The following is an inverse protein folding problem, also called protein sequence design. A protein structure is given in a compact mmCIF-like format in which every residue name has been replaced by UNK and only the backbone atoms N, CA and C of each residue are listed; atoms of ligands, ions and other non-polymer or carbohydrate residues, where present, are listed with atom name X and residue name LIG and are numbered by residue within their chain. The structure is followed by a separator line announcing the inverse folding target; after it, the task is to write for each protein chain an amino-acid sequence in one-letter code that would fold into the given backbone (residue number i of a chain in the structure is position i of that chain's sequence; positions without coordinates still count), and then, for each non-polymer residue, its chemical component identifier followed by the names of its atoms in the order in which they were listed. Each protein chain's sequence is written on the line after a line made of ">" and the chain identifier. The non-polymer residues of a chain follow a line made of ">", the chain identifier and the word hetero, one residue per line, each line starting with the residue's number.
data_IF_986398606188
#
_entry.id   IF_986398606188
#
_cell.length_a   1.000
_cell.length_b   1.000
_cell.length_c   1.000
_cell.angle_alpha   90.00
_cell.angle_beta   90.00
_cell.angle_gamma   90.00
#
_symmetry.space_group_name_H-M   'P 1'
#
loop_
_entity.id
_entity.type
_entity.pdbx_description
1 polymer ?
#
# COMPACT_ATOMS: atom_id res chain seq x y z
N UNK A 1 22.00 2.22 20.48
CA UNK A 1 22.49 0.75 19.94
C UNK A 1 21.25 -0.10 19.20
N UNK A 2 21.33 -0.64 18.24
CA UNK A 2 20.12 -2.16 17.96
C UNK A 2 20.23 -2.91 18.78
N UNK A 3 18.97 -3.41 19.42
CA UNK A 3 18.47 -4.58 20.54
C UNK A 3 19.21 -5.69 19.65
N UNK A 4 20.00 -6.60 20.06
CA UNK A 4 20.48 -7.91 19.59
C UNK A 4 19.22 -8.13 18.81
N UNK A 5 18.06 -8.82 19.70
CA UNK A 5 17.05 -9.20 19.23
C UNK A 5 16.66 -8.93 18.02
N UNK A 6 16.47 -7.17 17.51
CA UNK A 6 16.05 -6.63 16.59
C UNK A 6 16.96 -6.80 15.53
N UNK A 7 17.54 -6.70 15.24
CA UNK A 7 18.92 -7.10 14.14
C UNK A 7 19.08 -8.77 13.92
N UNK A 8 18.30 -9.63 14.67
CA UNK A 8 18.41 -11.13 14.29
C UNK A 8 17.13 -10.74 13.50
N UNK A 9 16.22 -10.17 13.97
CA UNK A 9 14.61 -10.40 13.70
C UNK A 9 14.58 -9.83 11.89
N UNK A 10 15.32 -8.36 11.50
CA UNK A 10 15.31 -7.97 10.63
C UNK A 10 16.29 -8.59 9.43
N UNK A 11 17.16 -9.35 9.85
CA UNK A 11 17.85 -10.31 9.24
C UNK A 11 17.43 -11.87 8.89
N UNK A 12 16.56 -12.18 9.77
CA UNK A 12 15.82 -13.50 9.58
C UNK A 12 14.27 -13.10 8.56
N UNK A 13 14.02 -11.95 8.79
CA UNK A 13 12.96 -11.25 7.77
C UNK A 13 13.45 -11.21 6.31
N UNK A 14 14.46 -10.59 6.18
CA UNK A 14 15.15 -10.34 5.05
C UNK A 14 15.51 -11.62 3.99
N UNK A 15 16.34 -12.66 4.83
CA UNK A 15 16.78 -13.82 4.62
C UNK A 15 15.00 -14.90 3.95
N UNK A 16 13.95 -14.85 4.47
CA UNK A 16 12.74 -14.98 4.45
C UNK A 16 12.11 -14.49 2.94
N UNK A 17 12.58 -13.50 2.87
CA UNK A 17 12.14 -12.62 1.33
C UNK A 17 12.57 -12.80 0.77
N UNK A 18 14.08 -13.30 0.72
CA UNK A 18 15.19 -13.47 -0.71
C UNK A 18 14.99 -14.95 -0.91
N UNK A 19 14.49 -15.99 0.32
CA UNK A 19 14.20 -17.18 -0.46
C UNK A 19 12.66 -17.27 -0.76
N UNK A 20 11.95 -16.48 -0.71
CA UNK A 20 10.86 -16.27 -1.63
C UNK A 20 10.90 -15.82 -2.54
N UNK A 21 11.96 -14.98 -3.54
CA UNK A 21 12.31 -14.39 -4.57
C UNK A 21 12.86 -15.83 -4.88
N UNK A 22 14.08 -16.68 -4.71
CA UNK A 22 14.38 -17.63 -5.22
C UNK A 22 13.13 -18.79 -5.55
N UNK A 23 12.35 -19.37 -4.83
CA UNK A 23 11.53 -19.59 -4.65
C UNK A 23 10.08 -19.63 -5.50
N UNK A 24 10.16 -18.43 -5.94
CA UNK A 24 9.29 -18.10 -7.25
C UNK A 24 9.43 -17.80 -8.30
N UNK A 25 11.38 -17.68 -8.43
CA UNK A 25 11.64 -17.64 -10.10
C UNK A 25 11.93 -19.08 -10.98
N UNK A 26 11.43 -20.35 -10.21
CA UNK A 26 11.10 -21.25 -10.56
C UNK A 26 9.45 -20.98 -11.70
N UNK A 27 9.14 -20.02 -11.03
CA UNK A 27 7.29 -19.74 -11.80
C UNK A 27 7.12 -18.35 -12.53
N UNK A 28 8.46 -17.78 -13.28
CA UNK A 28 8.54 -17.21 -14.54
C UNK A 28 9.21 -17.24 -15.21
N UNK A 29 8.71 -17.65 -16.58
CA UNK A 29 9.21 -18.31 -17.61
C UNK A 29 9.03 -17.37 -18.73
N UNK A 30 7.89 -16.48 -18.74
CA UNK A 30 7.51 -15.63 -20.06
C UNK A 30 6.97 -14.12 -19.17
N UNK A 31 7.21 -13.45 -20.57
CA UNK A 31 6.43 -11.98 -19.77
C UNK A 31 5.18 -11.59 -18.92
N UNK A 32 4.30 -12.57 -19.17
CA UNK A 32 2.69 -12.65 -18.47
C UNK A 32 3.11 -13.43 -16.96
N UNK A 33 4.07 -14.22 -16.91
CA UNK A 33 4.55 -14.63 -15.59
C UNK A 33 5.26 -13.61 -14.56
N UNK A 34 6.16 -13.13 -15.75
CA UNK A 34 7.02 -11.90 -14.89
C UNK A 34 6.29 -10.97 -14.51
N UNK A 35 5.41 -10.21 -15.23
CA UNK A 35 4.62 -9.01 -15.09
C UNK A 35 2.98 -8.97 -13.98
N UNK A 36 2.46 -10.09 -14.41
CA UNK A 36 0.94 -10.69 -13.71
C UNK A 36 1.44 -11.97 -13.33
N UNK A 37 1.98 -12.92 -12.90
CA UNK A 37 2.72 -13.71 -12.60
C UNK A 37 1.54 -14.71 -13.38
N UNK A 38 1.32 -15.08 -14.48
CA UNK A 38 0.86 -15.78 -15.18
C UNK A 38 -0.43 -15.71 -15.05
N UNK A 39 -1.39 -14.76 -14.39
CA UNK A 39 -2.71 -14.47 -14.11
C UNK A 39 -3.46 -15.34 -13.08
N UNK A 40 -2.24 -15.85 -12.38
CA UNK A 40 -2.71 -17.11 -11.50
C UNK A 40 -2.99 -16.84 -9.82
N UNK A 41 -3.07 -15.53 -9.25
CA UNK A 41 -3.42 -14.94 -7.95
C UNK A 41 -4.36 -15.76 -7.37
N UNK A 42 -4.56 -16.03 -6.81
CA UNK A 42 -5.52 -16.81 -5.59
C UNK A 42 -6.31 -15.84 -4.72
N UNK A 43 -7.57 -15.56 -4.19
CA UNK A 43 -8.24 -14.97 -3.32
C UNK A 43 -7.08 -13.81 -2.24
N UNK A 44 -6.69 -14.76 -1.61
CA UNK A 44 -6.07 -14.28 -0.38
C UNK A 44 -4.77 -13.43 -0.94
N UNK A 45 -3.65 -13.97 -2.01
CA UNK A 45 -2.58 -13.36 -2.49
C UNK A 45 -2.77 -11.87 -3.07
N UNK A 46 -4.32 -12.05 -3.86
CA UNK A 46 -4.62 -11.26 -4.77
C UNK A 46 -4.77 -9.75 -3.79
N UNK A 47 -5.87 -10.45 -2.71
CA UNK A 47 -6.38 -9.18 -1.89
C UNK A 47 -5.11 -8.93 -0.94
N UNK A 48 -3.98 -9.46 -0.22
CA UNK A 48 -3.52 -9.31 0.92
C UNK A 48 -2.29 -8.54 -0.25
N UNK A 49 -1.76 -8.83 -0.87
CA UNK A 49 -0.88 -7.49 -1.65
C UNK A 49 -1.49 -6.42 -2.27
N UNK A 50 -2.61 -6.47 -3.03
CA UNK A 50 -3.19 -5.04 -3.18
C UNK A 50 -3.55 -4.69 -2.10
N UNK A 51 -3.77 -4.67 -0.99
CA UNK A 51 -3.91 -4.31 0.61
C UNK A 51 -2.55 -3.66 1.22
N UNK A 52 -1.70 -4.44 0.56
CA UNK A 52 -0.08 -3.73 1.06
C UNK A 52 0.62 -3.02 -0.01
N UNK A 53 0.24 -3.27 -1.10
CA UNK A 53 0.46 -2.48 -1.86
C UNK A 53 0.38 -1.05 -2.09
N UNK A 54 -0.81 -0.77 -1.63
CA UNK A 54 -1.68 0.32 -1.30
C UNK A 54 -1.55 0.99 0.57
N UNK A 55 -1.59 0.30 1.36
CA UNK A 55 -0.76 0.37 2.42
C UNK A 55 0.63 0.39 2.69
N UNK A 56 0.97 1.52 1.82
CA UNK A 56 2.41 1.78 2.24
C UNK A 56 2.72 2.58 3.12
N UNK A 57 4.07 3.07 3.37
CA UNK A 57 5.16 4.00 4.56
C UNK A 57 3.55 5.06 4.91
N UNK A 58 2.91 5.36 4.24
CA UNK A 58 1.61 6.09 4.19
C UNK A 58 0.71 5.79 5.26
N UNK A 59 0.42 4.33 5.76
CA UNK A 59 -0.89 3.86 6.46
C UNK A 59 -0.39 3.87 8.24
N UNK A 60 1.11 3.50 8.13
CA UNK A 60 1.88 3.45 9.60
C UNK A 60 2.51 4.86 9.79
N UNK A 61 2.98 5.44 9.17
CA UNK A 61 3.65 6.46 9.22
C UNK A 61 3.01 7.59 8.94
N UNK A 62 2.23 8.00 8.23
CA UNK A 62 1.23 8.94 7.41
C UNK A 62 -0.05 9.01 7.72
N UNK A 63 -0.79 8.50 7.71
CA UNK A 63 -2.00 8.35 8.82
C UNK A 63 -1.90 8.62 10.57
N UNK A 64 -1.15 8.39 11.11
CA UNK A 64 -0.57 7.90 11.99
C UNK A 64 0.35 9.40 12.71
N UNK A 65 1.18 9.98 11.91
CA UNK A 65 1.25 11.39 11.91
C UNK A 65 0.36 12.67 11.51
N UNK A 66 -0.48 12.11 10.33
CA UNK A 66 -1.72 13.05 10.68
C UNK A 66 -2.25 12.63 11.70
N UNK A 67 -2.77 11.60 12.28
CA UNK A 67 -3.60 11.90 13.39
C UNK A 67 -3.00 12.63 14.79
N UNK A 68 -1.70 12.69 14.91
CA UNK A 68 -0.93 13.20 15.97
C UNK A 68 -0.62 14.88 15.90
N UNK A 69 -1.06 15.51 14.03
CA UNK A 69 -1.14 16.84 14.23
C UNK A 69 -2.46 17.27 13.62
N UNK A 70 -3.95 16.52 13.17
CA UNK A 70 -5.15 16.89 13.11
C UNK A 70 -5.46 16.72 14.41
N UNK A 71 -5.21 15.99 15.25
CA UNK A 71 -6.08 15.05 15.75
C UNK A 71 -7.36 14.34 15.58
N UNK A 72 -8.43 14.39 16.10
CA UNK A 72 -10.06 13.72 15.54
C UNK A 72 -10.15 13.76 14.70
N UNK A 73 -9.76 15.01 13.81
CA UNK A 73 -10.69 15.28 12.54
C UNK A 73 -9.58 14.47 11.43
N UNK A 74 -8.47 13.53 11.82
CA UNK A 74 -8.13 12.22 10.56
C UNK A 74 -9.04 11.20 10.95
N UNK A 75 -10.18 10.94 11.29
CA UNK A 75 -11.23 10.05 11.63
C UNK A 75 -11.48 10.16 9.86
N UNK A 76 -11.81 11.05 9.40
CA UNK A 76 -12.18 11.50 7.70
C UNK A 76 -11.49 11.08 7.01
N UNK A 77 -10.68 10.14 6.95
CA UNK A 77 -9.69 9.21 6.01
C UNK A 77 -10.42 8.08 6.22
N UNK A 78 -10.93 7.66 6.69
CA UNK A 78 -11.60 6.22 7.15
C UNK A 78 -12.43 5.55 6.05
N UNK A 79 -13.61 7.05 5.99
CA UNK A 79 -14.70 6.57 4.32
C UNK A 79 -14.07 6.76 3.88
N UNK A 80 -12.97 7.85 3.60
CA UNK A 80 -12.49 7.83 2.28
C UNK A 80 -11.58 6.86 1.54
N UNK A 81 -10.61 6.02 2.47
CA UNK A 81 -10.04 4.62 2.17
C UNK A 81 -10.96 3.76 2.03
N UNK A 82 -12.08 3.41 2.88
CA UNK A 82 -13.24 2.17 2.80
C UNK A 82 -13.81 2.53 1.35
N UNK A 83 -14.22 3.80 0.94
CA UNK A 83 -14.87 3.57 -0.36
C UNK A 83 -13.99 3.66 -1.15
N UNK A 84 -12.66 3.92 -1.31
CA UNK A 84 -12.27 3.55 -2.40
C UNK A 84 -11.75 2.50 -2.41
N UNK A 85 -11.67 1.47 -1.67
CA UNK A 85 -11.26 -0.45 -1.32
C UNK A 85 -12.47 -0.84 -1.84
N UNK A 86 -13.62 -0.33 -1.44
CA UNK A 86 -15.10 -0.84 -1.49
C UNK A 86 -15.64 -0.51 -3.71
N UNK A 87 -15.34 0.87 -4.41
CA UNK A 87 -15.05 0.93 -5.20
C UNK A 87 -13.87 0.48 -6.41
N UNK A 88 -12.73 0.13 -5.97
CA UNK A 88 -11.95 -0.49 -6.88
C UNK A 88 -11.93 -2.12 -6.59
N UNK A 89 -12.31 -2.64 -5.86
CA UNK A 89 -12.87 -4.14 -5.36
C UNK A 89 -13.99 -4.46 -6.03
N UNK A 90 -15.06 -3.62 -6.02
CA UNK A 90 -16.58 -3.94 -6.60
C UNK A 90 -16.45 -3.75 -7.90
N UNK A 91 -16.36 -2.73 -8.55
CA UNK A 91 -16.16 -2.09 -10.19
C UNK A 91 -15.10 -2.02 -10.83
N UNK A 92 -13.93 -2.03 -10.49
CA UNK A 92 -12.61 -1.23 -11.02
C UNK A 92 -12.25 -3.01 -11.46
N UNK A 93 -11.79 -4.01 -10.27
CA UNK A 93 -11.43 -4.97 -10.17
C UNK A 93 -11.91 -6.02 -11.18
N UNK A 94 -13.34 -6.55 -10.99
CA UNK A 94 -13.63 -7.09 -12.16
C UNK A 94 -13.61 -7.18 -13.60
N UNK A 95 -13.77 -5.48 -13.78
CA UNK A 95 -13.36 -5.43 -15.69
C UNK A 95 -12.19 -5.33 -15.80
N UNK A 96 -10.94 -4.92 -14.99
CA UNK A 96 -9.92 -5.08 -15.08
C UNK A 96 -9.31 -6.47 -15.51
N UNK A 97 -9.75 -7.25 -14.80
CA UNK A 97 -8.92 -8.35 -14.91
C UNK A 97 -9.75 -8.96 -16.01
N UNK A 98 -11.16 -9.13 -16.09
CA UNK A 98 -11.68 -9.20 -17.64
C UNK A 98 -10.87 -8.98 -18.74
N UNK A 99 -11.05 -7.76 -18.98
CA UNK A 99 -10.58 -7.09 -20.27
C UNK A 99 -8.99 -7.66 -20.56
N UNK A 100 -8.13 -7.90 -19.18
CA UNK A 100 -6.55 -8.06 -19.29
C UNK A 100 -6.72 -9.80 -20.15
N UNK A 101 -7.33 -10.69 -19.13
CA UNK A 101 -7.66 -11.81 -19.47
C UNK A 101 -8.00 -12.50 -21.49
N UNK A 102 -8.78 -11.11 -21.93
CA UNK A 102 -9.29 -11.33 -23.06
C UNK A 102 -7.99 -10.39 -24.09
N UNK A 103 -7.90 -9.32 -23.94
CA UNK A 103 -6.94 -9.15 -24.50
C UNK A 103 -5.49 -8.98 -24.53
N UNK A 104 -4.55 -9.85 -23.40
CA UNK A 104 -3.80 -10.37 -23.30
C UNK A 104 -2.99 -8.73 -22.55
N UNK A 105 -3.41 -7.44 -22.27
CA UNK A 105 -2.77 -6.57 -22.18
C UNK A 105 -2.31 -7.17 -20.47
N UNK A 106 -0.92 -6.52 -20.68
CA UNK A 106 0.26 -6.65 -19.23
C UNK A 106 0.44 -5.41 -18.27
N UNK A 107 0.35 -4.12 -18.83
CA UNK A 107 0.04 -2.68 -18.95
C UNK A 107 -1.54 -2.20 -18.49
N UNK A 108 -1.40 -1.45 -17.14
CA UNK A 108 -2.90 -0.51 -16.82
C UNK A 108 -2.76 0.95 -18.49
N UNK A 109 -1.46 0.95 -19.46
CA UNK A 109 -1.80 1.93 -20.21
C UNK A 109 -2.24 1.32 -21.38
N UNK A 110 -1.50 -0.52 -21.63
CA UNK A 110 -1.96 -0.93 -22.67
C UNK A 110 -3.66 -1.70 -23.17
N UNK A 111 -4.37 -1.76 -21.70
CA UNK A 111 -5.22 -2.49 -21.34
C UNK A 111 -6.11 -0.88 -21.79
N UNK A 112 -5.59 0.49 -21.19
CA UNK A 112 -6.77 1.33 -21.80
C UNK A 112 -6.46 1.98 -23.10
N UNK A 113 -5.84 1.89 -23.63
CA UNK A 113 -5.58 2.51 -25.27
C UNK A 113 -5.40 0.92 -25.97
N UNK A 114 -5.54 -0.42 -25.49
CA UNK A 114 -5.06 -1.56 -26.52
C UNK A 114 -5.55 -1.25 -27.96
N UNK A 115 -7.07 -0.69 -28.26
CA UNK A 115 -8.17 -0.73 -28.86
C UNK A 115 -8.51 0.65 -29.99
N UNK A 116 -7.35 1.54 -29.39
CA UNK A 116 -7.37 3.09 -30.20
C UNK A 116 -6.42 2.72 -31.34
N UNK A 117 -6.82 3.44 -32.56
CA UNK A 117 -5.75 3.64 -33.62
C UNK A 117 -4.63 3.90 -33.42
N UNK A 118 -3.39 2.94 -33.80
CA UNK A 118 -2.05 3.07 -34.04
C UNK A 118 -1.55 4.27 -33.45
N UNK A 119 -1.60 5.42 -34.78
CA UNK A 119 -1.41 6.62 -34.19
C UNK A 119 -1.44 7.58 -32.34
N UNK A 120 -3.06 7.21 -32.28
CA UNK A 120 -3.58 7.68 -30.96
C UNK A 120 -2.89 6.47 -29.72
N UNK A 121 -2.63 5.59 -29.58
CA UNK A 121 -2.44 4.72 -28.79
C UNK A 121 -1.02 4.89 -28.46
N UNK A 122 -0.38 4.82 -29.66
CA UNK A 122 0.96 5.51 -29.71
C UNK A 122 1.66 6.60 -28.76
N UNK A 123 0.93 7.85 -29.02
CA UNK A 123 0.80 9.07 -28.50
C UNK A 123 1.08 8.74 -26.59
N UNK A 124 -0.88 8.19 -26.50
CA UNK A 124 -1.48 7.77 -25.14
C UNK A 124 -0.97 7.00 -24.24
N UNK A 125 0.06 5.51 -25.02
CA UNK A 125 1.17 4.95 -24.27
C UNK A 125 2.48 5.60 -24.18
N UNK A 126 2.77 6.06 -24.94
CA UNK A 126 4.12 7.49 -24.43
C UNK A 126 3.97 8.31 -23.13
N UNK A 127 2.95 9.06 -23.29
CA UNK A 127 2.26 10.09 -22.24
C UNK A 127 2.12 9.72 -20.80
N UNK A 128 1.42 8.57 -21.28
CA UNK A 128 0.89 7.58 -19.77
C UNK A 128 1.67 7.25 -18.69
N UNK A 129 2.68 6.03 -19.86
CA UNK A 129 3.96 5.94 -19.12
C UNK A 129 4.91 6.69 -18.75
N UNK A 130 5.11 8.07 -18.95
CA UNK A 130 6.22 8.92 -18.59
C UNK A 130 5.23 9.69 -17.68
N UNK A 131 3.87 9.76 -17.68
CA UNK A 131 3.62 10.60 -15.96
C UNK A 131 3.62 9.41 -14.98
N UNK A 132 3.45 7.95 -15.37
CA UNK A 132 3.36 7.08 -14.16
C UNK A 132 4.67 6.80 -13.79
N UNK A 133 5.72 6.91 -14.66
CA UNK A 133 7.19 6.52 -14.26
C UNK A 133 7.79 8.10 -13.49
N UNK A 134 7.45 8.86 -13.63
CA UNK A 134 7.97 10.23 -12.75
C UNK A 134 7.08 10.21 -11.67
N UNK A 135 5.80 10.13 -11.65
CA UNK A 135 4.73 10.05 -10.03
C UNK A 135 5.86 8.58 -9.49
N UNK A 136 5.73 7.47 -9.88
CA UNK A 136 6.65 6.17 -9.08
C UNK A 136 7.80 6.93 -8.36
N UNK A 137 8.29 7.17 -9.19
CA UNK A 137 9.67 8.16 -8.94
C UNK A 137 9.81 8.27 -7.21
N UNK A 138 8.93 9.42 -7.67
CA UNK A 138 8.83 10.17 -6.37
C UNK A 138 7.83 9.69 -5.16
N UNK A 139 6.86 8.79 -5.75
CA UNK A 139 6.28 7.69 -4.61
C UNK A 139 7.63 6.93 -4.32
N UNK A 140 8.04 5.78 -4.81
CA UNK A 140 9.09 5.07 -4.17
C UNK A 140 9.88 5.57 -3.49
N UNK A 141 10.75 7.01 -3.56
CA UNK A 141 11.67 7.57 -3.26
C UNK A 141 10.68 8.07 -1.59
N UNK A 142 9.55 8.63 -1.10
CA UNK A 142 9.12 9.00 -0.12
C UNK A 142 9.10 7.87 0.50
N UNK A 143 8.78 6.56 -0.07
CA UNK A 143 8.96 5.13 0.80
C UNK A 143 10.22 4.62 1.46
N UNK A 144 11.42 5.06 0.65
CA UNK A 144 12.94 4.80 0.76
C UNK A 144 13.33 5.48 1.95
N UNK A 145 12.42 6.76 1.75
CA UNK A 145 12.79 7.86 2.51
C UNK A 145 11.97 7.34 4.53
N UNK A 146 11.26 7.04 4.09
CA UNK A 146 10.22 6.31 4.98
C UNK A 146 11.02 5.25 6.28
N UNK A 147 10.99 4.41 5.14
CA UNK A 147 11.93 3.22 5.64
C UNK A 147 13.61 3.15 6.37
N UNK A 148 13.93 4.74 5.53
CA UNK A 148 15.23 4.86 5.86
C UNK A 148 15.17 5.31 7.11
N UNK A 149 14.38 6.47 7.70
CA UNK A 149 13.97 6.56 9.03
C UNK A 149 13.95 5.98 9.88
N UNK A 150 12.59 5.06 9.33
CA UNK A 150 12.43 3.83 10.70
C UNK A 150 13.98 2.80 10.85
N UNK A 151 14.13 2.89 10.05
CA UNK A 151 15.76 1.45 10.17
C UNK A 151 16.82 2.78 10.76
N UNK A 152 16.85 3.54 10.46
CA UNK A 152 18.25 4.78 11.12
C UNK A 152 17.72 4.94 12.82
N UNK A 153 16.50 5.02 12.86
CA UNK A 153 16.60 5.13 14.24
C UNK A 153 16.46 4.11 14.73
N UNK A 154 16.47 2.61 14.72
CA UNK A 154 16.04 1.30 15.34
C UNK A 154 17.42 0.95 15.12
N UNK A 155 18.32 1.14 14.02
CA UNK A 155 19.63 0.15 14.05
C UNK A 155 20.14 0.95 14.67
N UNK A 156 20.38 2.67 14.80
CA UNK A 156 21.23 3.33 14.97
C UNK A 156 22.51 3.87 13.80
N UNK A 157 22.44 3.44 12.24
CA UNK A 157 23.15 3.73 11.12
C UNK A 157 22.88 4.71 10.95
N UNK A 158 23.93 5.21 9.70
CA UNK A 158 22.98 6.62 9.02
C UNK A 158 21.74 6.02 8.74
N UNK A 159 21.18 7.64 8.07
CA UNK A 159 19.87 7.17 7.18
C UNK A 159 20.18 6.74 5.62
N UNK A 160 21.41 7.02 5.26
CA UNK A 160 21.74 7.10 4.00
C UNK A 160 22.06 5.49 3.80
N UNK A 161 22.77 4.73 4.81
CA UNK A 161 23.23 3.24 4.61
C UNK A 161 21.85 2.59 5.05
N UNK A 162 20.58 3.07 5.80
CA UNK A 162 19.37 2.36 6.22
C UNK A 162 19.28 2.22 4.84
N UNK A 163 18.71 3.33 4.23
CA UNK A 163 18.00 3.38 2.75
C UNK A 163 18.88 2.25 1.80
N UNK A 164 20.03 2.55 1.91
CA UNK A 164 20.69 1.56 0.37
C UNK A 164 20.58 0.01 0.82
N UNK A 165 20.82 -0.41 1.91
CA UNK A 165 20.80 -1.94 2.55
C UNK A 165 19.14 -2.10 2.30
N UNK A 166 18.19 -1.12 2.56
CA UNK A 166 16.97 -1.60 2.01
C UNK A 166 16.01 -1.79 0.49
N UNK A 167 16.99 -0.96 -0.05
CA UNK A 167 16.83 -0.42 -1.45
C UNK A 167 17.34 -2.23 -2.05
N UNK A 168 18.19 -2.62 -1.46
CA UNK A 168 19.56 -3.90 -2.17
C UNK A 168 18.47 -4.89 -1.96
N UNK A 169 18.23 -5.31 -0.77
CA UNK A 169 17.23 -6.27 -0.09
C UNK A 169 15.63 -6.65 -1.32
N UNK A 170 15.01 -5.49 -1.85
CA UNK A 170 14.30 -5.23 -2.13
C UNK A 170 14.48 -5.12 -3.81
N UNK A 171 15.45 -4.76 -4.37
CA UNK A 171 15.95 -5.19 -5.84
C UNK A 171 16.51 -6.66 -5.94
N UNK A 172 16.77 -6.99 -4.82
CA UNK A 172 17.18 -8.63 -4.91
C UNK A 172 15.95 -9.42 -5.06
N UNK A 173 14.92 -9.66 -4.06
CA UNK A 173 13.93 -10.71 -4.14
C UNK A 173 13.27 -10.13 -5.54
N UNK A 174 12.93 -9.17 -5.61
CA UNK A 174 12.10 -8.47 -6.74
C UNK A 174 12.46 -9.09 -8.43
N UNK A 175 14.00 -8.62 -8.57
CA UNK A 175 14.45 -9.22 -9.92
C UNK A 175 14.58 -10.60 -10.23
N UNK A 176 14.66 -11.17 -9.36
CA UNK A 176 14.73 -12.53 -8.76
C UNK A 176 13.94 -13.25 -9.53
N UNK A 177 12.99 -13.02 -8.46
CA UNK A 177 11.68 -13.68 -8.44
C UNK A 177 9.98 -13.16 -9.18
N UNK A 178 10.20 -12.24 -9.54
CA UNK A 178 8.93 -11.37 -10.61
C UNK A 178 8.02 -10.56 -9.51
N UNK A 179 6.81 -11.04 -10.27
CA UNK A 179 5.21 -10.21 -9.81
C UNK A 179 5.23 -11.30 -9.05
N UNK A 180 4.98 -12.40 -9.10
CA UNK A 180 4.83 -13.91 -7.99
C UNK A 180 5.36 -13.35 -6.24
N UNK A 181 7.13 -13.41 -6.74
CA UNK A 181 7.63 -13.14 -5.53
C UNK A 181 7.23 -11.75 -4.45
N UNK A 182 6.92 -10.71 -5.19
CA UNK A 182 6.23 -9.20 -4.91
C UNK A 182 4.53 -9.68 -4.27
N UNK A 183 4.12 -10.45 -4.72
CA UNK A 183 2.70 -10.77 -4.95
C UNK A 183 2.52 -11.63 -3.25
N UNK A 184 3.57 -12.30 -3.19
CA UNK A 184 3.94 -12.99 -2.12
C UNK A 184 4.27 -12.57 -0.61
N UNK A 185 5.14 -11.86 -0.85
CA UNK A 185 6.03 -10.74 -0.06
C UNK A 185 5.34 -10.18 0.58
N UNK A 186 4.08 -9.47 -0.10
CA UNK A 186 3.21 -8.53 0.19
C UNK A 186 2.18 -9.42 0.88
N UNK A 187 2.05 -10.43 0.59
CA UNK A 187 0.86 -10.36 1.70
C UNK A 187 1.42 -10.96 2.90
N UNK A 188 2.48 -11.25 3.50
CA UNK A 188 3.31 -11.91 4.55
C UNK A 188 3.36 -11.06 4.81
N UNK A 189 3.55 -9.28 4.96
CA UNK A 189 3.40 -7.88 5.11
C UNK A 189 2.23 -7.30 5.28
N UNK A 190 1.24 -7.87 5.12
CA UNK A 190 -0.02 -7.21 4.68
C UNK A 190 -0.54 -7.88 5.88
N UNK A 191 -0.30 -9.08 6.43
CA UNK A 191 -0.60 -9.71 7.76
C UNK A 191 0.50 -9.41 8.76
N UNK A 192 1.45 -8.76 8.48
CA UNK A 192 2.59 -8.29 9.72
C UNK A 192 1.61 -6.78 10.06
N UNK A 193 1.48 -6.17 9.00
CA UNK A 193 0.95 -4.41 9.19
C UNK A 193 -0.10 -4.56 9.85
N UNK A 194 -1.20 -5.51 9.29
CA UNK A 194 -2.71 -5.90 10.33
C UNK A 194 -2.28 -5.62 11.77
N UNK A 195 -1.27 -7.11 11.83
CA UNK A 195 -1.26 -7.68 12.93
C UNK A 195 -0.89 -6.25 13.89
N UNK A 196 -0.28 -5.56 13.57
CA UNK A 196 0.86 -4.33 14.03
C UNK A 196 -0.26 -3.64 14.12
N UNK A 197 -0.75 -2.51 13.26
CA UNK A 197 -1.90 -1.89 12.87
C UNK A 197 -3.20 -2.22 14.47
N UNK A 198 -3.14 -3.26 14.17
CA UNK A 198 -4.56 -3.42 15.53
C UNK A 198 -3.79 -3.44 17.35
N UNK A 199 -3.04 -4.34 17.29
CA UNK A 199 -2.72 -4.53 18.20
C UNK A 199 -1.80 -3.45 18.80
N UNK A 200 -0.69 -2.70 18.35
CA UNK A 200 -0.01 -1.46 18.97
C UNK A 200 -0.94 -0.74 19.53
N UNK A 201 -1.81 0.09 19.06
CA UNK A 201 -2.40 1.06 19.42
C UNK A 201 -3.50 0.09 20.45
N UNK A 202 -4.13 -0.85 20.35
CA UNK A 202 -4.66 -1.14 21.79
C UNK A 202 -4.04 -1.30 23.02
N UNK A 203 -2.93 -2.37 23.00
CA UNK A 203 -2.00 -2.18 24.05
C UNK A 203 -1.33 -0.90 24.43
N UNK A 204 -0.67 -0.27 23.89
CA UNK A 204 -1.04 0.96 24.33
C UNK A 204 -1.88 1.52 25.14
N UNK A 205 -3.40 1.83 24.53
CA UNK A 205 -4.37 2.22 25.02
C UNK A 205 -4.41 1.44 26.44
N UNK A 206 -4.88 0.32 26.50
CA UNK A 206 -4.88 -0.45 27.88
C UNK A 206 -3.82 -0.47 28.51
N UNK A 207 -2.73 -0.60 28.19
CA UNK A 207 -1.72 -1.06 29.28
C UNK A 207 -1.36 0.58 29.54
N UNK A 208 -1.07 1.33 28.80
CA UNK A 208 -0.07 2.33 29.51
C UNK A 208 -1.11 3.63 29.76
N UNK A 209 -2.13 3.57 28.96
CA UNK A 209 -2.89 5.36 29.43
C UNK A 209 -4.35 4.42 30.12
N UNK A 210 -4.76 3.34 30.22
CA UNK A 210 -5.58 3.10 31.41
C UNK A 210 -6.98 2.76 30.52
N UNK A 211 -6.95 2.94 29.13
CA UNK A 211 -8.73 2.60 28.27
C UNK A 211 -9.11 3.60 27.78
N UNK A 212 -10.15 3.52 27.20
CA UNK A 212 -10.81 4.71 26.58
C UNK A 212 -10.93 6.05 27.03
N UNK A 213 -11.76 6.00 28.09
CA UNK A 213 -12.10 6.88 29.08
C UNK A 213 -10.84 7.75 29.32
N UNK A 214 -9.95 7.30 29.83
CA UNK A 214 -8.52 7.92 30.28
C UNK A 214 -7.58 8.60 28.94
N UNK A 215 -7.87 7.76 27.89
CA UNK A 215 -7.35 8.35 27.09
C UNK A 215 -7.98 9.67 26.76
N UNK A 216 -9.78 10.01 26.26
CA UNK A 216 -10.40 11.02 26.05
C UNK A 216 -9.94 11.79 27.30
N UNK A 217 -10.01 11.67 28.34
CA UNK A 217 -9.41 12.41 29.30
C UNK A 217 -7.94 13.41 29.49
N UNK A 218 -7.15 12.16 28.53
CA UNK A 218 -5.62 12.76 28.18
C UNK A 218 -5.83 13.84 27.05
N UNK A 219 -5.89 13.22 25.85
CA UNK A 219 -6.58 14.19 25.04
C UNK A 219 -7.35 15.42 24.84
N UNK A 220 -8.19 15.53 26.56
CA UNK A 220 -8.64 16.94 26.49
C UNK A 220 -7.70 17.67 27.68
N UNK A 221 -7.08 17.27 28.46
CA UNK A 221 -5.59 17.40 29.40
C UNK A 221 -4.48 18.51 28.47
N UNK A 222 -4.34 17.44 27.74
CA UNK A 222 -3.03 17.79 26.59
C UNK A 222 -3.10 18.02 25.24
N UNK A 223 -4.54 18.12 24.70
CA UNK A 223 -4.55 18.72 23.36
C UNK A 223 -5.34 20.03 23.36
N UNK A 224 -5.81 20.31 21.73
CA UNK A 224 -5.81 22.02 21.81
C UNK A 224 -7.53 20.95 21.71
N UNK A 225 -8.51 22.40 21.41
CA UNK A 225 -9.85 22.32 21.00
C UNK A 225 -9.97 21.98 19.60
N UNK A 226 -9.03 22.04 18.96
CA UNK A 226 -9.18 21.60 17.55
C UNK A 226 -8.76 20.00 17.15
N UNK A 227 -8.04 20.10 18.06
CA UNK A 227 -7.58 18.52 17.84
C UNK A 227 -8.40 17.55 18.43
N UNK A 228 -9.32 17.61 19.42
CA UNK A 228 -10.40 17.55 19.97
C UNK A 228 -11.49 17.40 18.90
N UNK A 229 -11.86 18.60 17.61
CA UNK A 229 -12.69 18.66 17.22
C UNK A 229 -12.81 17.62 15.48
N UNK A 230 -13.85 16.98 14.84
CA UNK A 230 -14.01 16.40 13.99
C UNK A 230 -13.61 17.33 12.55
N UNK A 231 -13.42 18.80 12.62
CA UNK A 231 -13.12 19.18 11.83
C UNK A 231 -11.93 20.30 11.72
N UNK A 232 -10.83 19.97 12.83
CA UNK A 232 -9.63 20.45 13.39
C UNK A 232 -9.94 21.79 13.17
N UNK A 233 -8.90 22.64 12.78
CA UNK A 233 -9.22 24.22 13.25
C UNK A 233 -9.78 24.70 11.91
N UNK A 234 -10.78 23.89 11.35
CA UNK A 234 -12.01 24.22 10.24
C UNK A 234 -12.94 24.69 10.53
N UNK A 235 -13.58 25.58 10.50
CA UNK A 235 -14.86 25.88 10.42
C UNK A 235 -16.13 25.94 9.76
N UNK A 236 -17.59 25.95 9.48
CA UNK A 236 -18.11 26.39 8.88
C UNK A 236 -17.95 25.35 7.31
N UNK A 237 -18.04 26.36 6.67
CA UNK A 237 -17.67 25.72 4.89
C UNK A 237 -16.24 25.70 5.16
N UNK A 238 -15.03 25.22 5.67
CA UNK A 238 -14.13 25.24 5.21
C UNK A 238 -13.75 23.62 5.93
N UNK A 239 -14.76 23.71 7.37
CA UNK A 239 -15.25 22.19 7.62
C UNK A 239 -15.39 21.35 6.40
N UNK A 240 -16.56 21.72 6.18
CA UNK A 240 -17.16 20.70 4.90
C UNK A 240 -16.29 20.31 4.11
N UNK A 241 -15.53 21.43 3.66
CA UNK A 241 -14.26 21.48 2.47
C UNK A 241 -13.21 20.57 2.72
N UNK A 242 -12.97 20.83 4.18
CA UNK A 242 -11.74 19.39 4.34
C UNK A 242 -12.36 17.89 4.89
N UNK A 243 -13.69 17.89 5.49
CA UNK A 243 -14.37 16.44 5.39
C UNK A 243 -13.99 16.39 3.98
N UNK A 244 -14.67 16.76 3.14
CA UNK A 244 -14.69 15.95 1.04
C UNK A 244 -13.63 16.14 0.96
N UNK A 245 -12.33 16.79 0.97
CA UNK A 245 -11.10 17.12 0.63
C UNK A 245 -10.44 15.72 1.12
N UNK A 246 -10.35 15.31 2.81
CA UNK A 246 -9.79 14.05 3.19
C UNK A 246 -10.87 13.03 2.75
N UNK A 247 -11.85 12.95 2.01
CA UNK A 247 -12.71 11.67 1.97
C UNK A 247 -12.07 11.33 0.44
N UNK A 248 -11.93 12.38 -0.50
CA UNK A 248 -11.70 12.37 -1.79
C UNK A 248 -10.16 11.72 -2.20
N UNK A 249 -9.42 11.39 -1.34
CA UNK A 249 -8.34 10.29 -1.24
C UNK A 249 -8.79 8.91 -1.78
N UNK A 250 -10.01 8.66 -1.42
CA UNK A 250 -10.30 7.27 -2.22
C UNK A 250 -10.57 7.14 -3.33
N UNK A 251 -10.81 8.39 -3.87
CA UNK A 251 -10.81 8.23 -5.44
C UNK A 251 -9.55 8.22 -6.17
N UNK A 252 -8.19 8.38 -5.60
CA UNK A 252 -6.71 7.81 -5.83
C UNK A 252 -6.73 6.49 -5.89
N UNK A 253 -7.32 5.59 -5.42
CA UNK A 253 -7.26 4.08 -5.26
C UNK A 253 -7.33 3.86 -6.80
N UNK A 254 -8.66 3.69 -7.71
CA UNK A 254 -8.91 2.53 -8.88
C UNK A 254 -7.40 3.39 -10.22
N UNK A 255 -6.62 4.43 -9.19
CA UNK A 255 -5.89 5.14 -10.33
C UNK A 255 -4.51 4.71 -10.38
N UNK A 256 -4.06 3.58 -9.25
CA UNK A 256 -2.74 2.85 -8.84
C UNK A 256 -2.44 1.98 -9.64
N UNK A 257 -0.84 2.02 -10.29
CA UNK A 257 -0.98 0.92 -11.50
C UNK A 257 -0.54 -0.56 -10.75
N UNK A 258 0.23 0.15 -9.58
CA UNK A 258 0.77 -1.47 -9.07
C UNK A 258 -0.27 -1.41 -8.16
N UNK A 259 -1.37 -1.50 -7.79
CA UNK A 259 -2.70 -2.25 -7.20
C UNK A 259 -3.45 -2.41 -8.16
N UNK A 260 -3.41 -1.96 -9.33
CA UNK A 260 -4.69 -2.73 -9.54
C UNK A 260 -3.87 -3.79 -10.74
N UNK A 261 -2.37 -3.47 -11.08
CA UNK A 261 -1.96 -4.59 -11.42
C UNK A 261 -2.44 -5.69 -10.76
N UNK A 262 -2.48 -6.06 -9.51
CA UNK A 262 -3.19 -7.09 -8.97
C UNK A 262 -4.36 -7.72 -9.02
N UNK A 263 -5.07 -6.59 -9.66
CA UNK A 263 -6.43 -7.26 -10.16
C UNK A 263 -6.59 -7.95 -11.43
N UNK A 264 -6.12 -6.95 -12.40
CA UNK A 264 -5.32 -8.12 -13.96
C UNK A 264 -4.68 -9.37 -13.13
N UNK A 265 -3.68 -9.69 -12.90
CA UNK A 265 -3.35 -10.98 -12.23
C UNK A 265 -4.44 -11.81 -11.17
N UNK A 266 -5.66 -11.52 -11.32
CA UNK A 266 -6.21 -12.37 -10.49
C UNK A 266 -6.92 -13.63 -11.23
N UNK A 267 -7.03 -14.69 -10.82
CA UNK A 267 -6.56 -15.95 -11.56
C UNK A 267 -8.91 -15.83 -11.93
N UNK A 268 -9.84 -15.34 -11.33
CA UNK A 268 -10.60 -15.41 -11.47
C UNK A 268 -11.49 -14.60 -10.80
N UNK A 269 -13.06 -14.50 -11.68
CA UNK A 269 -14.05 -13.81 -10.64
C UNK A 269 -14.81 -14.45 -9.10
N UNK A 270 -14.06 -15.27 -8.90
CA UNK A 270 -14.23 -15.88 -7.60
C UNK A 270 -13.58 -15.34 -6.96
N UNK A 271 -12.55 -15.75 -7.40
CA UNK A 271 -10.86 -14.68 -6.00
C UNK A 271 -11.40 -13.44 -6.54
N UNK A 272 -12.00 -12.76 -7.07
CA UNK A 272 -12.02 -11.23 -7.04
C UNK A 272 -13.14 -11.27 -5.83
N UNK A 273 -14.11 -11.70 -5.55
CA UNK A 273 -15.57 -11.51 -5.35
C UNK A 273 -14.87 -11.81 -3.46
N UNK A 274 -14.22 -12.94 -3.57
CA UNK A 274 -13.51 -13.65 -2.22
C UNK A 274 -12.37 -12.22 -1.91
N UNK A 275 -11.96 -11.52 -2.85
CA UNK A 275 -10.77 -10.77 -2.29
C UNK A 275 -11.56 -9.97 -1.87
N UNK A 276 -12.26 -8.98 -2.49
CA UNK A 276 -13.40 -8.36 -1.51
C UNK A 276 -14.08 -8.46 -0.31
N UNK A 277 -13.78 -9.42 -0.28
CA UNK A 277 -14.66 -9.54 1.63
C UNK A 277 -12.84 -9.31 2.15
N UNK A 278 -11.89 -10.19 1.91
CA UNK A 278 -10.74 -10.26 2.72
C UNK A 278 -9.72 -8.66 2.58
N UNK A 279 -9.68 -7.98 1.49
CA UNK A 279 -8.93 -6.56 1.29
C UNK A 279 -10.25 -5.92 2.28
#
# INVERSE_FOLDING_TARGET
>A
MANKEVLITIILYNLLLIAIGFWAKKRTNNEDDFYLGGRSLGPFVAALSASASSSSAWSLLGVSGAAYVWGLSAVWLLPGVLVGYVVSWTWVAPRLMEISQQTGAVTLPELLFGDFNEKEKTILLRLTTIIITCSLIVYVAAQFQGAGTAFSSVLGISQEWSIIIGALVILIYTFIGGFWAVSLTDSIQAILMFVVALFLPLVFMLVLIGGFDDLIFSLKAIGTEAEASFTGVHTGLMGLGFIIGTISIGFGYPGQPFVVNRFMAARDIKAIRRGRIIA
#
